data_IF_840195905272
#
_entry.id   IF_840195905272
#
_cell.length_a   1.000
_cell.length_b   1.000
_cell.length_c   1.000
_cell.angle_alpha   90.00
_cell.angle_beta   90.00
_cell.angle_gamma   90.00
#
_symmetry.space_group_name_H-M   'P 1'
#
loop_
_entity.id
_entity.type
_entity.pdbx_description
1 polymer ?
#
# COMPACT_ATOMS: atom_id res chain seq x y z
N UNK A 1 7.40 -3.12 -2.10
CA UNK A 1 8.51 -4.09 -2.62
C UNK A 1 9.95 -4.02 -3.51
N UNK A 2 10.04 -3.07 -3.72
CA UNK A 2 11.51 -2.50 -4.29
C UNK A 2 11.94 -2.49 -2.96
N UNK A 3 11.77 -1.87 -2.12
CA UNK A 3 12.72 -1.80 -0.99
C UNK A 3 13.03 -2.96 -0.44
N UNK A 4 11.82 -4.11 -0.70
CA UNK A 4 12.52 -5.73 0.43
C UNK A 4 13.17 -5.88 -0.85
N UNK A 5 13.16 -5.82 -2.07
CA UNK A 5 14.29 -6.45 -3.07
C UNK A 5 15.70 -5.92 -2.52
N UNK A 6 15.37 -4.82 -2.50
CA UNK A 6 17.24 -4.52 -1.97
C UNK A 6 17.63 -5.18 -0.59
N UNK A 7 16.64 -4.97 0.28
CA UNK A 7 16.46 -5.88 1.40
C UNK A 7 16.95 -6.96 1.57
N UNK A 8 16.87 -8.00 0.33
CA UNK A 8 16.74 -9.38 0.38
C UNK A 8 15.90 -10.36 1.17
N UNK A 9 16.02 -11.18 1.61
CA UNK A 9 15.12 -12.31 2.14
C UNK A 9 15.00 -11.80 3.79
N UNK A 10 15.87 -10.92 4.19
CA UNK A 10 15.63 -10.57 5.81
C UNK A 10 14.24 -9.65 5.68
N UNK A 11 13.96 -8.95 4.58
CA UNK A 11 12.77 -7.89 4.25
C UNK A 11 11.22 -8.61 4.64
N UNK A 12 11.01 -10.14 4.36
CA UNK A 12 9.97 -10.56 4.98
C UNK A 12 9.65 -11.54 5.97
N UNK A 13 11.04 -10.87 6.78
CA UNK A 13 10.91 -11.06 8.19
C UNK A 13 9.50 -10.64 9.11
N UNK A 14 8.97 -11.18 9.85
CA UNK A 14 8.24 -10.82 11.14
C UNK A 14 8.42 -9.40 12.46
N UNK A 15 8.13 -8.74 12.90
CA UNK A 15 9.02 -8.36 13.84
C UNK A 15 8.82 -9.18 15.46
N UNK A 16 9.88 -9.43 15.33
CA UNK A 16 11.01 -9.95 16.74
C UNK A 16 10.68 -11.33 16.13
N UNK A 17 10.91 -11.43 15.19
CA UNK A 17 12.19 -12.66 14.36
C UNK A 17 13.40 -11.99 14.15
N UNK A 18 14.19 -13.50 14.98
CA UNK A 18 15.62 -13.00 14.64
C UNK A 18 15.68 -12.92 13.46
N UNK A 19 16.66 -11.75 13.14
CA UNK A 19 17.45 -10.75 12.16
C UNK A 19 16.58 -10.04 10.92
N UNK A 20 15.08 -9.39 11.68
CA UNK A 20 14.23 -8.98 11.25
C UNK A 20 15.16 -7.85 10.99
N UNK A 21 15.05 -7.40 9.55
CA UNK A 21 15.43 -6.12 9.11
C UNK A 21 14.80 -4.61 9.52
N UNK A 22 15.40 -4.01 9.66
CA UNK A 22 14.62 -2.78 10.27
C UNK A 22 13.78 -2.47 11.28
N UNK A 23 13.88 -3.77 12.20
CA UNK A 23 12.71 -4.28 13.05
C UNK A 23 11.44 -4.52 12.60
N UNK A 24 11.41 -5.47 11.38
CA UNK A 24 10.19 -6.20 10.80
C UNK A 24 9.34 -4.83 10.36
N UNK A 25 9.83 -3.89 10.18
CA UNK A 25 8.76 -2.77 9.13
C UNK A 25 8.75 -2.73 7.98
N UNK A 26 9.43 -3.26 7.26
CA UNK A 26 9.28 -3.26 6.14
C UNK A 26 7.72 -4.41 5.48
N UNK A 27 7.75 -5.67 6.57
CA UNK A 27 7.07 -6.48 6.02
C UNK A 27 5.85 -5.78 6.68
N UNK A 28 5.53 -5.20 7.56
CA UNK A 28 4.38 -4.86 8.17
C UNK A 28 3.79 -3.84 7.42
N UNK A 29 4.58 -2.34 6.69
CA UNK A 29 4.72 -1.99 6.27
C UNK A 29 3.70 -2.47 4.57
N UNK A 30 4.66 -3.22 3.66
CA UNK A 30 3.61 -4.45 2.78
C UNK A 30 2.47 -4.73 2.91
N UNK A 31 2.23 -5.12 4.00
CA UNK A 31 0.81 -5.68 4.28
C UNK A 31 -0.20 -4.75 4.50
N UNK A 32 0.66 -3.96 5.17
CA UNK A 32 -0.79 -2.44 5.22
C UNK A 32 -1.17 -2.24 3.74
N UNK A 33 -0.02 -1.65 3.07
CA UNK A 33 -0.02 -1.71 1.53
C UNK A 33 -1.05 -2.14 0.85
N UNK A 34 -1.86 -3.34 1.21
CA UNK A 34 -2.96 -3.46 0.21
C UNK A 34 -4.54 -3.47 0.68
N UNK A 35 -4.52 -3.26 1.84
CA UNK A 35 -5.85 -2.88 3.12
C UNK A 35 -6.11 -1.39 2.28
N UNK A 36 -4.46 -0.59 2.36
CA UNK A 36 -4.89 0.86 1.44
C UNK A 36 -5.77 1.10 0.18
N UNK A 37 -5.42 0.28 -0.51
CA UNK A 37 -6.05 0.51 -1.72
C UNK A 37 -7.67 0.30 -2.04
N UNK A 38 -8.59 -0.02 -0.89
CA UNK A 38 -9.94 -0.11 -0.55
C UNK A 38 -10.35 0.08 0.81
N UNK A 39 -9.41 0.02 1.65
CA UNK A 39 -9.47 0.39 2.85
C UNK A 39 -10.27 2.24 2.97
N UNK A 40 -11.07 2.73 3.26
CA UNK A 40 -11.56 4.02 3.31
C UNK A 40 -11.93 4.57 1.94
N UNK A 41 -12.57 3.94 0.75
CA UNK A 41 -13.12 3.73 -0.10
C UNK A 41 -12.22 3.22 -1.36
N UNK A 42 -12.20 2.71 -2.56
CA UNK A 42 -11.10 2.00 -3.21
C UNK A 42 -10.94 3.04 -4.27
N UNK A 43 -9.76 2.59 -4.68
CA UNK A 43 -8.88 3.73 -5.62
C UNK A 43 -9.88 3.72 -7.07
N UNK A 44 -10.46 2.83 -7.19
CA UNK A 44 -11.35 3.29 -8.74
C UNK A 44 -12.00 4.52 -7.89
N UNK A 45 -13.11 4.40 -6.95
CA UNK A 45 -14.07 5.37 -6.30
C UNK A 45 -13.27 6.52 -6.26
N UNK A 46 -12.01 6.13 -5.56
CA UNK A 46 -11.33 7.97 -5.33
C UNK A 46 -11.11 8.74 -6.84
N UNK A 47 -10.74 7.78 -7.77
CA UNK A 47 -10.32 8.09 -9.37
C UNK A 47 -11.79 9.10 -9.79
N UNK A 48 -12.85 8.42 -9.40
CA UNK A 48 -13.87 8.91 -9.98
C UNK A 48 -14.68 10.17 -9.08
N UNK A 49 -14.16 10.27 -7.98
CA UNK A 49 -14.57 11.39 -7.41
C UNK A 49 -13.36 12.47 -7.77
N UNK A 50 -12.19 12.21 -8.29
CA UNK A 50 -11.08 13.11 -8.91
C UNK A 50 -11.90 13.79 -9.64
N UNK A 51 -11.61 12.65 -11.23
CA UNK A 51 -12.82 12.87 -12.12
C UNK A 51 -13.64 14.34 -12.26
N UNK A 52 -14.82 13.84 -11.25
CA UNK A 52 -15.72 14.32 -11.28
C UNK A 52 -15.98 15.87 -10.69
N UNK A 53 -15.17 15.92 -9.05
CA UNK A 53 -14.88 16.84 -8.44
C UNK A 53 -13.81 17.77 -8.70
N UNK A 54 -12.78 17.24 -9.08
CA UNK A 54 -11.51 17.76 -9.41
C UNK A 54 -11.39 18.47 -10.80
N UNK A 55 -12.02 17.53 -11.77
CA UNK A 55 -11.68 17.99 -13.13
C UNK A 55 -12.97 18.24 -14.03
N UNK A 56 -14.25 18.66 -13.26
CA UNK A 56 -15.49 18.60 -13.69
C UNK A 56 -16.23 17.96 -14.65
N UNK A 57 -15.50 16.13 -14.73
CA UNK A 57 -16.15 15.56 -15.67
C UNK A 57 -17.61 14.80 -15.38
N UNK A 58 -18.81 14.73 -15.87
CA UNK A 58 -19.87 14.06 -16.06
C UNK A 58 -19.27 12.32 -15.49
N UNK A 59 -19.93 11.95 -14.52
CA UNK A 59 -20.08 10.88 -13.84
C UNK A 59 -20.61 9.41 -14.75
N UNK A 60 -19.42 8.49 -14.49
CA UNK A 60 -19.71 7.29 -14.85
C UNK A 60 -20.89 6.70 -14.78
N UNK A 61 -21.45 5.83 -15.60
CA UNK A 61 -22.93 5.49 -15.61
C UNK A 61 -22.54 4.14 -15.51
#
# INVERSE_FOLDING_TARGET
RLLMEIVGPAATLKRGTLEAALRGSLERAYQGTLILTFGGGTNEVQRDLIAIFGLGMPRSI
#
